data_IF_265421771069
#
_entry.id   IF_265421771069
#
_cell.length_a   1.000
_cell.length_b   1.000
_cell.length_c   1.000
_cell.angle_alpha   90.00
_cell.angle_beta   90.00
_cell.angle_gamma   90.00
#
_symmetry.space_group_name_H-M   'P 1'
#
loop_
_entity.id
_entity.type
_entity.pdbx_description
1 polymer ?
#
# COMPACT_ATOMS: atom_id res chain seq x y z
N UNK A 1 -45.19 -54.44 2.27
CA UNK A 1 -44.75 -53.11 2.87
C UNK A 1 -43.24 -53.10 3.04
N UNK A 2 -42.27 -53.79 1.93
CA UNK A 2 -40.75 -54.10 2.08
C UNK A 2 -40.23 -53.21 0.85
N UNK A 3 -41.00 -52.15 0.37
CA UNK A 3 -40.08 -51.40 -0.65
C UNK A 3 -40.14 -49.92 -0.22
N UNK A 4 -40.76 -49.53 0.58
CA UNK A 4 -40.72 -48.39 1.12
C UNK A 4 -39.78 -47.87 1.37
N UNK A 5 -38.88 -48.84 2.17
CA UNK A 5 -37.34 -48.51 3.38
C UNK A 5 -36.38 -48.61 2.39
N UNK A 6 -35.98 -49.08 1.25
CA UNK A 6 -34.76 -49.36 0.26
C UNK A 6 -34.52 -47.94 -0.91
N UNK A 7 -35.72 -47.23 -0.92
CA UNK A 7 -36.39 -46.43 -1.82
C UNK A 7 -35.23 -45.00 -0.80
N UNK A 8 -35.63 -45.34 0.59
CA UNK A 8 -35.35 -43.75 1.73
C UNK A 8 -34.03 -43.71 1.58
N UNK A 9 -32.81 -45.43 1.84
CA UNK A 9 -31.72 -45.14 2.16
C UNK A 9 -31.14 -44.49 0.29
N UNK A 10 -31.45 -44.99 -0.69
CA UNK A 10 -30.63 -44.43 -1.64
C UNK A 10 -31.35 -43.01 -1.96
N UNK A 11 -32.34 -42.36 -1.53
CA UNK A 11 -32.50 -41.19 -1.85
C UNK A 11 -31.89 -40.15 -0.68
N UNK A 12 -31.85 -40.68 0.76
CA UNK A 12 -30.48 -39.96 1.85
C UNK A 12 -29.44 -40.20 1.09
N UNK A 13 -28.65 -41.04 0.40
CA UNK A 13 -27.17 -41.13 -0.33
C UNK A 13 -27.41 -40.26 -1.05
N UNK A 14 -28.20 -40.09 -2.24
CA UNK A 14 -27.77 -39.03 -3.17
C UNK A 14 -27.73 -37.86 -2.67
N UNK A 15 -28.77 -37.26 -1.63
CA UNK A 15 -28.87 -35.96 -0.74
C UNK A 15 -27.78 -35.50 -0.48
N UNK A 16 -26.66 -36.94 -0.10
CA UNK A 16 -25.44 -36.66 1.03
C UNK A 16 -24.32 -36.36 0.35
N UNK A 17 -24.40 -37.11 -0.94
CA UNK A 17 -23.44 -37.08 -1.99
C UNK A 17 -23.79 -35.85 -2.72
N UNK A 18 -24.90 -34.85 -3.08
CA UNK A 18 -25.18 -33.65 -3.46
C UNK A 18 -24.86 -32.72 -1.81
N UNK A 19 -24.93 -32.57 -0.97
CA UNK A 19 -24.77 -31.54 0.64
C UNK A 19 -23.35 -31.47 0.07
N UNK A 20 -22.75 -32.65 0.70
CA UNK A 20 -21.09 -32.87 0.56
C UNK A 20 -20.18 -31.98 0.17
N UNK A 21 -20.16 -31.94 -1.64
CA UNK A 21 -19.66 -30.84 -1.93
C UNK A 21 -20.05 -29.71 -2.09
N UNK A 22 -21.83 -29.07 -1.49
CA UNK A 22 -21.85 -28.23 -0.97
C UNK A 22 -21.50 -27.49 -0.05
N UNK A 23 -20.91 -28.08 1.16
CA UNK A 23 -20.25 -27.80 2.55
C UNK A 23 -18.94 -27.83 2.04
N UNK A 24 -18.21 -28.29 1.73
CA UNK A 24 -16.79 -28.37 1.30
C UNK A 24 -16.67 -26.43 0.81
N UNK A 25 -17.23 -26.58 -0.53
CA UNK A 25 -17.20 -25.17 -1.26
C UNK A 25 -17.24 -24.15 -0.16
N UNK A 26 -18.19 -24.09 0.58
CA UNK A 26 -18.70 -23.14 1.48
C UNK A 26 -17.66 -23.09 2.70
N UNK A 27 -16.42 -23.80 2.92
CA UNK A 27 -15.48 -23.86 3.66
C UNK A 27 -14.34 -22.82 2.74
N UNK A 28 -14.41 -22.07 2.11
CA UNK A 28 -13.07 -21.67 1.40
C UNK A 28 -13.58 -19.85 1.22
N UNK A 29 -13.33 -19.33 2.54
CA UNK A 29 -13.72 -17.72 2.32
C UNK A 29 -12.37 -17.03 1.97
N UNK A 30 -12.74 -16.39 0.79
CA UNK A 30 -11.84 -15.75 -0.45
C UNK A 30 -11.30 -14.36 0.52
N UNK A 31 -10.33 -13.95 1.20
CA UNK A 31 -9.60 -13.36 1.72
C UNK A 31 -9.17 -12.16 0.58
N UNK A 32 -9.27 -11.54 0.44
CA UNK A 32 -9.21 -10.07 -0.67
C UNK A 32 -8.54 -9.02 -0.10
N UNK A 33 -8.57 -9.09 1.53
CA UNK A 33 -7.61 -7.95 1.91
C UNK A 33 -6.66 -8.76 3.18
N UNK A 34 -5.07 -8.13 3.43
CA UNK A 34 -4.73 -8.98 4.52
C UNK A 34 -5.25 -8.19 5.26
N UNK A 35 -5.10 -9.33 6.83
CA UNK A 35 -5.58 -8.88 7.84
C UNK A 35 -4.83 -7.58 8.87
N UNK A 36 -5.81 -6.71 9.44
CA UNK A 36 -5.27 -5.43 10.22
C UNK A 36 -3.82 -5.99 10.81
N UNK A 37 -2.99 -5.03 10.72
CA UNK A 37 -1.70 -5.07 11.46
C UNK A 37 -1.30 -3.77 11.94
N UNK A 38 -1.38 -4.04 13.46
CA UNK A 38 -0.56 -3.04 14.25
C UNK A 38 0.10 -2.05 14.38
N UNK A 39 1.11 -2.84 13.62
CA UNK A 39 2.64 -2.16 13.77
C UNK A 39 2.93 -1.65 12.47
N UNK A 40 1.98 -2.04 11.41
CA UNK A 40 2.24 -1.25 10.46
C UNK A 40 0.78 -0.08 10.36
N UNK A 41 0.09 -0.28 10.85
CA UNK A 41 -1.15 1.17 11.55
C UNK A 41 -0.25 2.35 11.89
N UNK A 42 0.76 1.23 13.34
CA UNK A 42 1.42 2.66 14.08
C UNK A 42 2.78 2.71 13.35
N UNK A 43 3.49 2.25 12.44
CA UNK A 43 4.34 2.65 12.04
C UNK A 43 3.98 3.49 10.89
N UNK A 44 3.23 3.35 10.01
CA UNK A 44 2.86 4.28 9.39
C UNK A 44 2.29 5.66 9.77
N UNK A 45 1.64 5.96 10.71
CA UNK A 45 1.42 7.10 11.82
C UNK A 45 2.26 7.55 11.94
N UNK A 46 3.46 6.87 12.86
CA UNK A 46 4.51 7.53 13.69
C UNK A 46 5.22 7.97 12.00
N UNK A 47 5.30 7.51 11.09
CA UNK A 47 6.24 7.76 9.55
C UNK A 47 5.80 9.39 8.95
N UNK A 48 4.23 9.51 9.11
CA UNK A 48 2.82 10.53 8.80
C UNK A 48 3.72 11.53 9.50
N UNK A 49 3.81 11.42 10.91
CA UNK A 49 4.34 12.46 11.80
C UNK A 49 5.60 12.84 12.14
N UNK A 50 6.16 12.43 11.45
CA UNK A 50 7.61 12.45 11.35
C UNK A 50 7.89 13.42 10.05
N UNK A 51 7.39 12.66 9.46
CA UNK A 51 7.68 13.52 7.88
C UNK A 51 6.73 15.31 7.65
N UNK A 52 5.39 14.71 8.36
CA UNK A 52 5.60 16.33 8.75
C UNK A 52 6.21 17.36 9.47
N UNK A 53 6.77 16.58 10.64
CA UNK A 53 7.50 17.79 11.35
C UNK A 53 8.58 17.91 10.51
N UNK A 54 9.26 17.20 9.72
CA UNK A 54 10.49 17.12 8.75
C UNK A 54 10.04 18.09 8.27
N UNK A 55 9.11 18.18 6.79
CA UNK A 55 8.56 19.61 6.05
C UNK A 55 9.00 20.46 6.65
N UNK A 56 7.76 20.77 7.68
CA UNK A 56 7.62 21.95 8.70
C UNK A 56 9.36 22.56 9.18
N UNK A 57 10.13 21.52 9.70
CA UNK A 57 11.37 22.11 9.43
C UNK A 57 12.21 22.71 8.69
N UNK A 58 12.19 22.12 7.38
CA UNK A 58 12.45 22.17 6.26
C UNK A 58 12.43 23.64 5.65
N UNK A 59 10.95 23.91 5.60
CA UNK A 59 10.32 25.01 5.37
C UNK A 59 11.07 26.43 6.00
N UNK A 60 10.98 25.86 7.50
CA UNK A 60 11.10 27.08 8.11
C UNK A 60 12.96 27.33 8.15
N UNK A 61 13.61 26.35 7.90
CA UNK A 61 15.01 26.38 7.00
C UNK A 61 15.75 27.15 6.01
N UNK A 62 14.63 27.01 5.39
CA UNK A 62 14.50 27.47 3.98
C UNK A 62 15.53 28.44 3.14
N UNK A 63 16.63 28.54 2.63
CA UNK A 63 17.51 28.98 2.39
C UNK A 63 18.83 29.31 3.50
N UNK A 64 18.96 28.47 4.27
CA UNK A 64 19.80 28.36 4.96
C UNK A 64 20.64 26.95 4.92
N UNK A 65 21.92 27.17 5.25
CA UNK A 65 22.68 25.75 5.04
C UNK A 65 22.13 24.86 6.16
N UNK A 66 21.43 24.89 7.02
CA UNK A 66 20.41 23.99 7.88
C UNK A 66 19.46 23.12 7.36
N UNK A 67 18.59 24.03 6.09
CA UNK A 67 17.52 23.83 5.30
C UNK A 67 18.29 22.93 4.16
N UNK A 68 19.61 22.53 3.73
CA UNK A 68 20.42 22.36 2.79
C UNK A 68 19.94 20.38 2.86
N UNK A 69 20.33 19.89 1.54
CA UNK A 69 20.29 18.38 2.01
C UNK A 69 21.33 17.66 2.36
N UNK A 70 22.41 18.03 2.60
CA UNK A 70 23.62 17.70 3.05
C UNK A 70 23.88 17.96 4.75
N UNK A 71 22.88 18.25 5.28
CA UNK A 71 22.46 18.31 6.87
C UNK A 71 21.19 17.34 7.17
N UNK A 72 20.41 17.24 6.07
CA UNK A 72 18.82 16.21 6.13
C UNK A 72 19.13 14.43 5.56
N UNK A 73 20.30 14.39 5.64
CA UNK A 73 20.43 12.72 4.81
C UNK A 73 20.09 12.17 5.65
N UNK A 74 19.89 12.38 7.08
CA UNK A 74 19.43 10.74 8.23
C UNK A 74 18.29 10.83 7.95
N UNK A 75 17.44 11.95 7.81
CA UNK A 75 16.01 11.26 7.92
C UNK A 75 15.75 10.85 6.51
N UNK A 76 16.66 10.74 5.45
CA UNK A 76 15.80 10.14 4.00
C UNK A 76 16.09 8.15 4.66
N UNK A 77 17.84 8.37 5.21
CA UNK A 77 17.88 7.20 5.45
C UNK A 77 17.16 6.44 6.50
N UNK A 78 16.67 7.39 7.70
CA UNK A 78 16.02 6.63 8.76
C UNK A 78 14.47 6.08 8.01
N UNK A 79 13.85 7.51 6.93
CA UNK A 79 12.41 6.72 6.22
C UNK A 79 12.30 6.14 5.50
N UNK A 80 13.49 5.84 4.42
CA UNK A 80 13.80 4.31 3.22
C UNK A 80 13.95 3.23 4.07
N UNK A 81 14.75 3.05 5.51
CA UNK A 81 14.70 2.13 6.59
C UNK A 81 13.29 1.59 7.22
N UNK A 82 12.34 2.76 7.46
CA UNK A 82 11.55 2.06 7.73
C UNK A 82 9.96 2.26 7.64
N UNK A 83 10.20 2.75 5.92
CA UNK A 83 9.45 2.14 5.08
C UNK A 83 9.66 0.65 4.50
N UNK A 84 11.22 0.19 4.85
CA UNK A 84 11.41 -1.19 3.81
C UNK A 84 11.12 -2.52 5.40
N UNK A 85 11.38 -1.93 6.41
CA UNK A 85 10.84 -2.95 7.76
C UNK A 85 9.31 -3.34 7.13
N UNK A 86 8.16 -1.92 6.98
CA UNK A 86 7.03 -1.81 6.47
C UNK A 86 6.59 -2.97 5.47
N UNK A 87 7.36 -2.71 4.01
CA UNK A 87 7.35 -2.92 3.05
C UNK A 87 8.18 -5.10 3.32
N UNK A 88 8.59 -5.44 4.15
CA UNK A 88 8.83 -7.04 4.41
C UNK A 88 7.45 -7.40 5.01
N UNK A 89 6.92 -6.56 6.64
CA UNK A 89 5.76 -7.22 6.81
C UNK A 89 5.02 -6.98 5.99
N UNK A 90 4.47 -6.29 5.32
CA UNK A 90 3.23 -6.14 4.31
C UNK A 90 3.65 -7.53 3.42
N UNK A 91 5.28 -7.76 3.12
CA UNK A 91 5.12 -9.01 2.30
C UNK A 91 5.06 -10.22 3.14
N UNK A 92 5.02 -10.19 4.30
CA UNK A 92 4.93 -11.77 4.62
C UNK A 92 3.56 -11.86 5.43
N UNK A 93 2.46 -10.83 5.52
CA UNK A 93 1.16 -10.50 5.13
C UNK A 93 0.34 -10.84 4.11
N UNK A 94 0.90 -11.07 2.89
CA UNK A 94 0.35 -11.30 0.95
C UNK A 94 -0.77 -12.27 1.11
N UNK A 95 -2.04 -11.79 0.53
CA UNK A 95 -2.95 -12.46 0.42
C UNK A 95 -3.63 -13.08 -1.01
N UNK A 96 -2.83 -11.79 -2.10
CA UNK A 96 -2.96 -11.90 -2.82
C UNK A 96 -1.58 -12.00 -3.81
N UNK A 97 -1.56 -12.48 -5.17
CA UNK A 97 -0.06 -12.81 -6.08
C UNK A 97 0.07 -11.09 -6.10
N UNK A 98 -1.20 -10.50 -6.85
CA UNK A 98 -1.20 -8.89 -7.50
C UNK A 98 -2.56 -7.99 -7.61
N UNK A 99 -2.31 -7.47 -7.20
CA UNK A 99 -3.30 -5.97 -6.32
C UNK A 99 -4.17 -6.22 -7.39
N UNK A 100 -5.27 -5.83 -7.78
CA UNK A 100 -6.65 -5.99 -8.87
C UNK A 100 -6.66 -4.49 -9.35
N UNK A 101 -6.41 -3.78 -8.53
CA UNK A 101 -6.13 -2.22 -9.24
C UNK A 101 -5.21 -1.59 -9.99
N UNK A 102 -3.86 -1.92 -9.55
CA UNK A 102 -2.51 -2.11 -10.20
C UNK A 102 -2.83 -2.85 -11.42
N UNK A 103 -3.17 -3.83 -11.74
CA UNK A 103 -3.13 -4.46 -13.10
C UNK A 103 -4.35 -3.87 -13.88
N UNK A 104 -5.41 -2.87 -13.36
CA UNK A 104 -6.31 -2.31 -14.13
C UNK A 104 -5.73 -0.72 -14.68
N UNK A 105 -5.25 -0.29 -13.55
CA UNK A 105 -4.15 0.64 -14.16
C UNK A 105 -3.43 0.64 -14.93
N UNK A 106 -2.57 -0.74 -14.76
CA UNK A 106 -1.29 -0.72 -15.77
C UNK A 106 -1.69 -1.18 -17.12
N UNK A 107 -3.11 -1.97 -17.38
CA UNK A 107 -3.98 -2.50 -18.21
C UNK A 107 -4.22 -1.17 -19.18
N UNK A 108 -4.68 0.01 -18.55
CA UNK A 108 -5.59 1.19 -18.72
C UNK A 108 -4.36 2.17 -19.53
N UNK A 109 -3.05 2.00 -18.75
CA UNK A 109 -1.69 2.50 -19.10
C UNK A 109 -1.35 2.43 -20.59
N UNK A 110 -1.31 1.05 -20.72
CA UNK A 110 -1.21 0.06 -22.02
C UNK A 110 -2.22 0.69 -23.13
N UNK A 111 -3.38 1.01 -23.05
CA UNK A 111 -4.52 1.11 -24.07
C UNK A 111 -4.17 2.54 -24.53
N UNK A 112 -3.95 3.33 -23.10
CA UNK A 112 -4.04 4.72 -23.58
C UNK A 112 -2.90 5.61 -24.51
N UNK A 113 -1.90 4.59 -24.74
CA UNK A 113 -0.85 4.65 -25.86
C UNK A 113 0.11 6.11 -25.46
N UNK A 114 -0.11 5.94 -23.93
CA UNK A 114 0.70 7.32 -23.79
C UNK A 114 2.37 7.55 -24.02
N UNK A 115 2.87 8.67 -24.49
CA UNK A 115 3.87 8.43 -24.94
C UNK A 115 5.14 8.28 -23.66
N UNK A 116 6.27 7.45 -24.08
CA UNK A 116 6.82 6.88 -23.34
C UNK A 116 7.68 7.88 -22.10
N UNK A 117 7.88 8.75 -22.23
CA UNK A 117 7.84 10.38 -21.81
C UNK A 117 7.38 10.18 -20.56
N UNK A 118 6.14 10.59 -20.65
CA UNK A 118 4.48 11.02 -19.94
C UNK A 118 4.78 9.36 -19.47
N UNK A 119 4.54 8.53 -19.66
CA UNK A 119 4.63 6.97 -19.17
C UNK A 119 5.73 7.04 -18.03
N UNK A 120 6.85 7.55 -18.05
CA UNK A 120 8.18 7.39 -17.44
C UNK A 120 7.82 8.17 -15.85
N UNK A 121 7.38 9.36 -15.95
CA UNK A 121 6.67 9.93 -15.10
C UNK A 121 5.73 9.61 -13.64
N UNK A 122 4.56 9.26 -14.84
CA UNK A 122 3.82 8.54 -13.83
C UNK A 122 4.17 6.55 -13.14
N UNK A 123 5.41 6.33 -13.93
CA UNK A 123 5.80 5.00 -13.97
C UNK A 123 4.80 4.05 -13.90
N UNK A 124 5.56 2.54 -13.68
CA UNK A 124 4.67 1.57 -13.81
C UNK A 124 4.55 1.36 -12.18
N UNK A 125 3.10 1.01 -11.67
CA UNK A 125 2.68 0.25 -10.67
C UNK A 125 3.03 -0.88 -10.18
N UNK A 126 4.21 -1.27 -8.86
CA UNK A 126 4.31 -2.90 -8.47
C UNK A 126 3.44 -3.99 -8.81
N UNK A 127 3.86 -4.91 -9.39
CA UNK A 127 3.00 -5.94 -9.27
C UNK A 127 3.19 -6.80 -7.83
N UNK A 128 2.19 -6.81 -6.89
CA UNK A 128 2.17 -7.31 -6.09
C UNK A 128 0.77 -7.20 -4.95
N UNK A 129 0.53 -7.82 -4.25
CA UNK A 129 -0.62 -7.72 -2.76
C UNK A 129 -0.97 -5.94 -2.65
N UNK A 130 -1.92 -5.76 -2.71
CA UNK A 130 -2.15 -4.35 -2.64
C UNK A 130 -1.60 -3.55 -1.35
N UNK A 131 -1.09 -4.49 -0.51
CA UNK A 131 -0.51 -3.65 0.84
C UNK A 131 0.68 -3.34 0.39
N UNK A 132 1.36 -4.28 -0.16
CA UNK A 132 2.35 -3.99 -0.28
C UNK A 132 2.87 -3.11 -1.63
N UNK A 133 2.07 -2.54 -2.42
CA UNK A 133 1.73 -2.11 -4.01
C UNK A 133 2.06 -0.43 -2.88
N UNK A 134 1.22 -0.57 -2.04
CA UNK A 134 1.13 1.03 -1.10
C UNK A 134 2.48 1.39 -0.39
N UNK A 135 2.45 0.17 -0.03
CA UNK A 135 4.32 0.54 0.80
C UNK A 135 5.07 0.77 0.00
N UNK A 136 5.39 0.06 -1.06
CA UNK A 136 6.34 0.82 -2.49
C UNK A 136 5.84 1.44 -2.67
N UNK A 137 4.69 2.13 -2.98
CA UNK A 137 4.29 3.58 -3.13
C UNK A 137 5.14 4.65 -2.56
N UNK A 138 4.77 4.21 -0.97
CA UNK A 138 5.18 5.25 0.12
C UNK A 138 6.69 5.12 -0.25
N UNK A 139 7.48 4.27 -0.39
CA UNK A 139 8.81 4.47 -0.82
C UNK A 139 9.48 5.30 -1.88
N UNK A 140 8.72 5.12 -2.76
CA UNK A 140 9.21 5.66 -4.07
C UNK A 140 8.81 7.17 -3.82
N UNK A 141 7.81 8.04 -2.85
CA UNK A 141 7.80 9.25 -2.75
C UNK A 141 8.54 9.37 -1.61
N UNK A 142 9.61 8.66 -0.86
CA UNK A 142 10.32 9.41 0.08
C UNK A 142 11.55 9.21 -1.17
N UNK A 143 11.63 8.40 -1.76
CA UNK A 143 13.14 8.46 -2.96
C UNK A 143 13.01 9.81 -3.81
N UNK A 144 11.86 10.05 -4.51
CA UNK A 144 11.41 11.37 -4.87
C UNK A 144 11.23 12.58 -3.72
N UNK A 145 10.99 12.39 -3.02
CA UNK A 145 11.47 13.52 -1.84
C UNK A 145 13.07 13.91 -1.87
N UNK A 146 13.57 13.03 -1.67
CA UNK A 146 14.89 12.98 -1.61
C UNK A 146 15.57 13.57 -2.83
N UNK A 147 15.54 13.22 -4.19
CA UNK A 147 16.31 13.59 -5.07
C UNK A 147 15.69 14.96 -5.26
N UNK A 148 14.18 15.59 -5.17
CA UNK A 148 14.00 16.70 -5.14
C UNK A 148 14.95 17.64 -4.05
N UNK A 149 15.00 17.33 -2.73
CA UNK A 149 15.89 17.95 -2.11
C UNK A 149 17.39 17.95 -2.20
N UNK A 150 18.01 16.66 -3.10
CA UNK A 150 19.24 17.17 -3.62
C UNK A 150 19.75 18.66 -4.61
N UNK A 151 18.17 17.98 -5.51
CA UNK A 151 18.31 19.37 -6.76
C UNK A 151 18.55 20.80 -6.62
N UNK A 152 17.59 20.60 -5.34
CA UNK A 152 17.68 22.31 -4.81
C UNK A 152 18.93 22.36 -3.62
N UNK A 153 19.88 21.38 -3.84
CA UNK A 153 21.19 21.32 -2.55
C UNK A 153 20.95 22.48 -1.49
N UNK A 154 21.89 23.49 -1.51
CA UNK A 154 21.49 24.36 -0.28
C UNK A 154 20.63 25.02 0.42
N UNK A 155 19.67 25.28 -0.72
CA UNK A 155 18.30 26.27 -1.19
C UNK A 155 17.47 25.47 -0.31
N UNK A 156 17.35 24.25 0.11
CA UNK A 156 16.09 23.43 0.62
C UNK A 156 15.06 23.31 -0.01
N UNK A 157 13.62 23.41 0.78
CA UNK A 157 12.39 23.15 0.24
C UNK A 157 12.27 24.70 -0.14
N UNK A 158 11.43 24.69 -0.97
CA UNK A 158 10.91 26.11 -1.63
C UNK A 158 9.44 26.42 -0.66
N UNK A 159 9.40 27.26 0.14
CA UNK A 159 8.10 27.70 0.49
C UNK A 159 6.70 27.03 0.15
N UNK A 160 6.47 27.19 -0.86
CA UNK A 160 5.34 27.04 -1.71
C UNK A 160 5.14 24.98 -2.10
N UNK A 161 6.12 24.22 -1.61
CA UNK A 161 6.59 23.11 -1.74
C UNK A 161 5.47 22.14 -0.79
N UNK A 162 5.38 22.68 0.74
CA UNK A 162 4.90 22.05 1.62
C UNK A 162 3.53 21.25 1.52
N UNK A 163 2.56 21.76 0.71
CA UNK A 163 1.20 20.89 0.23
C UNK A 163 1.65 19.92 -0.47
N UNK A 164 2.35 20.72 -1.53
CA UNK A 164 2.78 19.27 -2.48
C UNK A 164 3.48 17.91 -1.78
N UNK A 165 4.42 18.19 -0.90
CA UNK A 165 4.92 17.16 0.31
C UNK A 165 3.76 16.48 0.80
N UNK A 166 3.15 16.99 1.61
CA UNK A 166 1.57 17.04 2.94
C UNK A 166 0.38 16.57 2.65
N UNK A 167 0.01 16.91 1.72
CA UNK A 167 -1.38 17.22 1.07
C UNK A 167 -1.41 16.38 -0.06
N UNK A 168 -0.11 16.39 -0.92
CA UNK A 168 0.32 15.90 -1.44
C UNK A 168 1.12 14.97 -2.13
N UNK A 169 1.93 13.85 -2.82
CA UNK A 169 2.73 13.67 -2.34
C UNK A 169 3.19 12.58 -1.67
N UNK A 170 4.27 12.29 -0.40
CA UNK A 170 4.30 11.11 0.39
C UNK A 170 2.83 11.43 1.14
N UNK A 171 2.97 12.71 1.51
CA UNK A 171 1.67 12.67 2.67
C UNK A 171 0.77 11.89 2.19
N UNK A 172 0.03 12.51 1.09
CA UNK A 172 -0.83 11.80 0.98
C UNK A 172 -1.46 10.12 0.74
N UNK A 173 -0.04 9.87 0.25
CA UNK A 173 0.33 8.24 0.16
C UNK A 173 0.43 7.58 1.52
N UNK A 174 0.42 8.31 3.10
CA UNK A 174 1.00 7.70 4.05
C UNK A 174 -0.34 7.51 4.23
N UNK A 175 -0.95 8.95 4.45
CA UNK A 175 -2.84 9.09 4.89
C UNK A 175 -3.83 7.69 4.25
N UNK A 176 -3.49 7.68 3.12
CA UNK A 176 -4.16 6.17 2.26
C UNK A 176 -4.02 5.16 2.78
N UNK A 177 -2.54 5.26 3.05
CA UNK A 177 -2.58 4.11 3.70
C UNK A 177 -2.85 3.43 4.94
N UNK A 178 -2.52 5.05 6.01
CA UNK A 178 -3.09 4.72 7.02
C UNK A 178 -5.11 4.50 7.55
N UNK A 179 -5.66 5.01 6.34
CA UNK A 179 -7.08 4.72 6.22
C UNK A 179 -7.28 3.41 5.99
N UNK A 180 -6.64 2.91 4.98
CA UNK A 180 -6.50 1.18 4.25
C UNK A 180 -6.49 0.51 6.12
N UNK A 181 -5.31 0.52 6.72
CA UNK A 181 -4.96 0.29 7.95
C UNK A 181 -6.33 0.40 8.94
N UNK A 182 -6.72 1.60 9.31
CA UNK A 182 -8.27 1.85 9.88
C UNK A 182 -9.34 1.03 9.47
N UNK A 183 -9.53 0.73 8.56
CA UNK A 183 -10.57 0.41 7.33
C UNK A 183 -10.95 -1.02 7.51
N UNK A 184 -9.40 -1.84 7.54
CA UNK A 184 -9.29 -3.36 7.76
C UNK A 184 -9.76 -4.09 9.47
N UNK A 185 -9.35 -2.56 10.20
CA UNK A 185 -9.52 -2.60 11.44
C UNK A 185 -11.08 -2.66 12.13
N UNK A 186 -11.45 -1.97 11.01
CA UNK A 186 -13.11 -2.01 11.49
C UNK A 186 -13.74 -3.06 10.44
N UNK A 187 -12.92 -4.24 9.80
CA UNK A 187 -14.13 -5.17 8.93
C UNK A 187 -13.86 -6.47 9.67
N UNK A 188 -13.80 -6.43 11.13
CA UNK A 188 -13.17 -7.92 12.00
C UNK A 188 -14.67 -7.80 12.25
#
# INVERSE_FOLDING_TARGET
MRGFARDWNTLWRRMAALLLPMLLLGACTVTLVPPYDEQIDTGLTALYGDTSAFVDRMMAAAGTPAGGYAANTGFYDDADGRVAALVVRAEAHRVLKDCPTSKVVNAALDLARIPAEVRGQIGNLPKDDCQVVLMRLIQSGFKRMRTIHQIQAEDGFPKSAHDQFIEGGVGAQLRAAITVEIAKRSAK
#
